data_IF_479287475570
#
_entry.id   IF_479287475570
#
_cell.length_a   1.000
_cell.length_b   1.000
_cell.length_c   1.000
_cell.angle_alpha   90.00
_cell.angle_beta   90.00
_cell.angle_gamma   90.00
#
_symmetry.space_group_name_H-M   'P 1'
#
loop_
_entity.id
_entity.type
_entity.pdbx_description
1 polymer ?
#
# COMPACT_ATOMS: atom_id res chain seq x y z
N UNK A 1 6.55 10.63 2.41
CA UNK A 1 7.76 10.80 3.99
C UNK A 1 6.89 10.13 4.89
N UNK A 2 7.29 9.50 6.29
CA UNK A 2 6.77 8.69 7.18
C UNK A 2 6.17 10.14 7.67
N UNK A 3 4.71 9.89 8.24
CA UNK A 3 3.90 10.64 8.23
C UNK A 3 3.78 12.27 8.99
N UNK A 4 4.91 12.14 10.01
CA UNK A 4 5.59 13.26 10.24
C UNK A 4 6.14 14.42 9.72
N UNK A 5 5.34 14.59 8.92
CA UNK A 5 6.04 15.47 7.73
C UNK A 5 5.75 16.10 6.60
N UNK A 6 4.15 15.85 6.70
CA UNK A 6 3.37 16.75 5.40
C UNK A 6 2.52 17.87 5.76
N UNK A 7 3.01 19.12 4.90
CA UNK A 7 2.03 20.46 4.63
C UNK A 7 1.06 19.75 3.78
N UNK A 8 0.28 20.64 4.27
CA UNK A 8 -1.41 20.73 4.32
C UNK A 8 -1.69 21.51 2.75
N UNK A 9 -0.95 22.33 2.31
CA UNK A 9 -1.41 23.60 1.92
C UNK A 9 -1.54 23.38 0.50
N UNK A 10 -1.38 22.42 -0.66
CA UNK A 10 -1.56 22.11 -1.87
C UNK A 10 -2.66 21.43 -2.90
N UNK A 11 -3.15 20.64 -2.30
CA UNK A 11 -4.14 19.71 -3.09
C UNK A 11 -5.68 20.50 -3.02
N UNK A 12 -5.98 21.83 -3.16
CA UNK A 12 -7.36 22.14 -3.47
C UNK A 12 -7.36 21.78 -5.32
N UNK A 13 -8.30 20.16 -5.30
CA UNK A 13 -8.98 20.07 -6.85
C UNK A 13 -10.01 19.13 -6.55
N UNK A 14 -11.04 19.45 -6.04
CA UNK A 14 -12.26 18.51 -6.48
C UNK A 14 -12.40 18.13 -6.99
N UNK A 15 -11.97 16.18 -7.30
CA UNK A 15 -12.42 15.04 -7.32
C UNK A 15 -13.53 14.49 -6.48
N UNK A 16 -14.68 14.77 -7.08
CA UNK A 16 -15.80 13.85 -6.36
C UNK A 16 -15.70 12.76 -5.92
N UNK A 17 -14.79 12.31 -5.16
CA UNK A 17 -14.14 11.20 -4.21
C UNK A 17 -14.95 11.04 -3.15
N UNK A 18 -16.04 10.52 -2.65
CA UNK A 18 -16.17 10.23 -1.59
C UNK A 18 -15.67 8.98 -0.87
N UNK A 19 -14.93 8.85 0.34
CA UNK A 19 -14.20 8.11 0.40
C UNK A 19 -14.62 6.41 0.99
N UNK A 20 -14.27 5.78 0.14
CA UNK A 20 -14.51 4.36 0.12
C UNK A 20 -13.00 4.33 1.38
N UNK A 21 -13.97 3.79 2.80
CA UNK A 21 -12.46 3.73 3.67
C UNK A 21 -12.11 2.46 4.12
N UNK A 22 -12.85 1.76 3.16
CA UNK A 22 -12.72 -0.35 3.62
C UNK A 22 -12.61 -0.11 1.69
N UNK A 23 -11.34 -1.39 1.32
CA UNK A 23 -11.05 -1.86 -0.07
C UNK A 23 -13.00 -2.80 -0.19
N UNK A 24 -13.48 -3.46 0.94
CA UNK A 24 -14.44 -4.07 0.40
C UNK A 24 -15.39 -3.29 -0.25
N UNK A 25 -15.57 -2.44 0.05
CA UNK A 25 -16.63 -1.46 -0.74
C UNK A 25 -16.78 -1.35 -1.71
N UNK A 26 -15.34 -1.31 -2.03
CA UNK A 26 -15.03 -1.09 -3.77
C UNK A 26 -15.85 -2.24 -4.46
N UNK A 27 -15.67 -3.64 -4.43
CA UNK A 27 -15.90 -4.65 -4.82
C UNK A 27 -17.70 -4.63 -4.59
N UNK A 28 -18.35 -4.06 -4.24
CA UNK A 28 -19.79 -3.89 -3.60
C UNK A 28 -20.54 -2.69 -4.51
N UNK A 29 -19.42 -1.65 -5.27
CA UNK A 29 -20.58 -0.33 -5.50
C UNK A 29 -19.86 -0.45 -6.97
N UNK A 30 -18.53 -0.80 -7.31
CA UNK A 30 -18.24 -1.08 -8.81
C UNK A 30 -18.19 -2.21 -9.86
N UNK A 31 -19.01 -2.13 -10.57
CA UNK A 31 -19.56 -3.17 -11.83
C UNK A 31 -17.92 -3.75 -12.13
N UNK A 32 -16.24 -2.80 -12.05
CA UNK A 32 -14.95 -3.41 -12.55
C UNK A 32 -14.40 -2.72 -11.78
N UNK A 33 -13.42 -3.10 -10.91
CA UNK A 33 -12.53 -2.32 -9.95
C UNK A 33 -10.84 -2.49 -10.26
N UNK A 34 -10.24 -1.73 -10.86
CA UNK A 34 -9.03 -1.89 -11.36
C UNK A 34 -7.81 -1.84 -10.49
N UNK A 35 -7.11 -3.10 -10.79
CA UNK A 35 -5.95 -2.70 -9.51
C UNK A 35 -4.75 -3.05 -9.77
N UNK A 36 -3.81 -1.74 -9.30
CA UNK A 36 -2.38 -2.32 -9.61
C UNK A 36 -1.77 -3.26 -8.93
N UNK A 37 -1.57 -4.50 -9.79
CA UNK A 37 -0.62 -5.74 -8.87
C UNK A 37 0.36 -4.88 -8.13
N UNK A 38 0.81 -5.98 -7.55
CA UNK A 38 2.54 -5.93 -6.37
C UNK A 38 3.28 -6.15 -7.45
N UNK A 39 4.21 -5.02 -7.89
CA UNK A 39 5.60 -5.25 -8.74
C UNK A 39 6.70 -4.91 -7.94
N UNK A 40 7.74 -6.07 -7.86
CA UNK A 40 8.85 -5.56 -6.86
C UNK A 40 9.86 -4.42 -7.54
N UNK A 41 10.44 -3.40 -7.17
CA UNK A 41 10.80 -2.33 -7.84
C UNK A 41 9.79 -1.14 -8.45
N UNK A 42 8.75 -1.79 -8.84
CA UNK A 42 8.39 -1.01 -9.66
C UNK A 42 6.71 -0.05 -8.32
N UNK A 43 5.85 -0.53 -8.04
CA UNK A 43 4.77 -0.43 -7.50
C UNK A 43 5.02 0.28 -6.16
N UNK A 44 6.61 1.20 -6.36
CA UNK A 44 6.33 2.19 -4.86
C UNK A 44 5.21 3.11 -5.15
N UNK A 45 5.67 4.04 -4.10
CA UNK A 45 4.72 5.12 -3.94
C UNK A 45 4.69 6.25 -5.19
N UNK A 46 5.73 6.48 -5.99
CA UNK A 46 5.85 7.12 -7.12
C UNK A 46 5.07 6.45 -8.50
N UNK A 47 4.98 5.32 -8.58
CA UNK A 47 4.12 4.55 -9.29
C UNK A 47 2.86 4.35 -9.12
N UNK A 48 2.36 4.52 -7.87
CA UNK A 48 0.70 4.38 -7.75
C UNK A 48 0.47 5.39 -7.38
N UNK A 49 1.07 6.90 -7.66
CA UNK A 49 0.52 8.00 -7.13
C UNK A 49 0.51 8.05 -8.78
N UNK A 50 0.93 7.70 -10.10
CA UNK A 50 1.00 7.88 -11.47
C UNK A 50 -0.11 6.94 -12.07
N UNK A 51 0.01 6.14 -11.44
CA UNK A 51 -1.37 5.08 -12.36
C UNK A 51 -2.98 5.31 -11.55
N UNK A 52 -2.48 6.15 -10.35
CA UNK A 52 -4.51 6.67 -9.68
C UNK A 52 -4.72 7.75 -10.45
N UNK A 53 -3.89 8.78 -11.54
CA UNK A 53 -4.14 9.35 -12.14
C UNK A 53 -4.57 8.67 -13.49
N UNK A 54 -4.78 7.90 -13.95
CA UNK A 54 -5.31 7.04 -15.12
C UNK A 54 -5.99 5.92 -14.31
N UNK A 55 -6.94 6.41 -13.48
CA UNK A 55 -8.03 5.84 -12.92
C UNK A 55 -8.09 4.36 -12.29
N UNK A 56 -7.27 4.26 -11.45
CA UNK A 56 -6.60 2.95 -10.89
C UNK A 56 -7.04 3.14 -9.37
N UNK A 57 -7.94 2.06 -9.33
CA UNK A 57 -8.81 2.28 -7.82
C UNK A 57 -8.54 1.98 -6.78
N UNK A 58 -7.50 0.75 -6.78
CA UNK A 58 -6.75 0.10 -6.02
C UNK A 58 -5.55 -0.43 -5.97
N UNK A 59 -4.24 0.24 -5.33
CA UNK A 59 -2.96 0.04 -5.55
C UNK A 59 -2.71 -1.16 -4.46
N UNK A 60 -1.58 -2.05 -4.96
CA UNK A 60 -0.67 -3.19 -4.18
C UNK A 60 0.94 -2.18 -4.21
N UNK A 61 1.44 -2.18 -2.59
CA UNK A 61 3.03 -2.15 -2.92
C UNK A 61 3.67 -3.08 -3.66
N UNK A 62 5.03 -2.82 -3.42
CA UNK A 62 5.73 -4.06 -4.01
C UNK A 62 5.66 -5.24 -2.71
N UNK A 63 6.53 -6.31 -3.08
CA UNK A 63 6.29 -7.04 -2.32
C UNK A 63 7.66 -6.93 -1.23
N UNK A 64 7.27 -7.04 0.14
CA UNK A 64 8.20 -6.33 1.46
C UNK A 64 8.28 -7.83 1.93
N UNK A 65 9.42 -7.58 2.24
CA UNK A 65 10.40 -8.71 3.38
C UNK A 65 9.99 -8.46 5.04
N UNK A 66 8.92 -9.46 5.45
CA UNK A 66 8.80 -8.85 6.51
C UNK A 66 9.67 -8.85 7.45
N UNK A 67 10.54 -9.96 7.97
CA UNK A 67 11.75 -9.76 8.55
C UNK A 67 12.74 -8.67 8.61
N UNK A 68 12.70 -8.29 7.45
CA UNK A 68 13.42 -6.94 7.33
C UNK A 68 12.88 -5.79 7.71
N UNK A 69 11.13 -5.76 7.41
CA UNK A 69 11.03 -4.53 7.99
C UNK A 69 10.20 -4.07 9.14
N UNK A 70 10.14 -5.58 10.05
CA UNK A 70 10.42 -5.43 11.46
C UNK A 70 11.46 -5.22 12.16
N UNK A 71 12.93 -5.89 11.70
CA UNK A 71 14.04 -5.87 11.87
C UNK A 71 14.83 -4.38 11.78
N UNK A 72 14.45 -3.37 10.72
CA UNK A 72 15.32 -2.50 10.51
C UNK A 72 14.15 -1.35 10.08
N UNK A 73 14.21 -0.19 10.79
CA UNK A 73 14.03 0.86 10.66
C UNK A 73 14.47 1.60 9.39
N UNK A 74 15.35 1.48 8.84
CA UNK A 74 16.19 1.85 7.79
C UNK A 74 15.53 1.20 6.63
N UNK A 75 15.37 0.16 6.68
CA UNK A 75 14.64 -0.78 6.04
C UNK A 75 13.50 -0.98 5.50
N UNK A 76 13.10 -0.78 6.46
CA UNK A 76 10.77 -0.10 6.64
C UNK A 76 11.08 1.31 5.95
N UNK A 77 11.74 2.28 5.69
CA UNK A 77 11.66 3.59 5.21
C UNK A 77 12.28 3.26 3.88
N UNK A 78 13.16 2.27 3.50
CA UNK A 78 13.12 1.85 1.94
C UNK A 78 12.11 1.35 1.51
N UNK A 79 11.96 0.01 1.40
CA UNK A 79 10.68 -0.60 1.11
C UNK A 79 9.34 0.09 1.32
N UNK A 80 8.62 0.94 2.30
CA UNK A 80 7.30 1.74 2.31
C UNK A 80 7.48 3.12 2.51
N UNK A 81 6.93 3.74 1.75
CA UNK A 81 6.47 4.84 1.67
C UNK A 81 5.13 5.22 0.81
N UNK A 82 3.92 5.96 1.94
CA UNK A 82 3.03 6.42 0.94
C UNK A 82 2.53 7.74 1.49
N UNK A 83 1.26 8.29 0.94
CA UNK A 83 0.88 9.63 1.52
C UNK A 83 -0.72 9.78 1.71
N UNK A 84 -1.05 10.66 2.07
CA UNK A 84 -2.58 10.97 2.19
C UNK A 84 -3.76 10.48 1.24
N UNK A 85 -3.00 10.80 -0.21
CA UNK A 85 -3.53 10.25 -1.59
C UNK A 85 -3.47 8.53 -2.12
N UNK A 86 -2.39 8.17 -1.62
CA UNK A 86 -2.50 6.93 -1.78
C UNK A 86 -3.19 5.76 -1.13
N UNK A 87 -4.70 5.98 -1.10
CA UNK A 87 -5.49 4.94 -0.88
C UNK A 87 -6.34 4.85 -1.70
N UNK A 88 -7.33 3.77 -2.01
CA UNK A 88 -6.57 2.21 -1.12
C UNK A 88 -5.49 1.93 -1.02
N UNK A 89 -4.83 1.61 0.02
CA UNK A 89 -3.48 0.84 -0.20
C UNK A 89 -3.44 -0.87 0.36
N UNK A 90 -3.27 -1.46 -0.40
CA UNK A 90 -3.32 -2.80 0.02
C UNK A 90 -1.19 -3.24 0.65
N UNK A 91 -0.74 -3.46 1.59
CA UNK A 91 0.59 -3.18 1.77
C UNK A 91 0.67 -5.12 1.21
N UNK A 92 1.43 -5.74 0.48
CA UNK A 92 2.07 -7.22 0.50
C UNK A 92 3.32 -7.39 1.22
N UNK A 93 3.24 -8.66 1.81
CA UNK A 93 4.56 -8.97 3.05
C UNK A 93 5.12 -10.11 2.31
N UNK A 94 5.72 -11.02 2.22
CA UNK A 94 6.38 -11.82 2.18
C UNK A 94 7.08 -12.19 3.40
N UNK A 95 6.53 -13.60 3.95
CA UNK A 95 7.09 -14.32 5.22
C UNK A 95 6.74 -15.20 5.15
N UNK A 96 7.52 -16.07 6.24
CA UNK A 96 7.75 -17.52 6.26
C UNK A 96 7.27 -17.92 8.07
N UNK A 97 7.17 -16.65 8.95
CA UNK A 97 6.65 -17.14 9.87
C UNK A 97 5.30 -16.12 10.41
N UNK A 98 4.39 -16.96 11.17
CA UNK A 98 2.84 -16.23 11.43
C UNK A 98 3.18 -14.68 12.04
N UNK A 99 4.61 -15.03 13.03
CA UNK A 99 4.52 -14.17 14.61
C UNK A 99 4.78 -12.96 13.25
N UNK A 100 6.17 -13.07 12.84
CA UNK A 100 6.68 -12.26 12.34
C UNK A 100 5.74 -11.11 10.92
N UNK A 101 4.99 -12.13 10.09
CA UNK A 101 4.00 -11.30 9.71
C UNK A 101 2.86 -10.74 10.31
N UNK A 102 2.10 -11.24 11.69
CA UNK A 102 2.12 -10.57 12.59
C UNK A 102 2.66 -8.92 12.91
N UNK A 103 3.44 -8.97 13.41
CA UNK A 103 4.56 -7.76 13.56
C UNK A 103 4.26 -6.49 12.77
N UNK A 104 4.79 -7.08 11.62
CA UNK A 104 4.57 -6.16 10.35
C UNK A 104 3.50 -5.56 9.92
N UNK A 105 2.54 -6.45 9.86
CA UNK A 105 1.00 -6.10 9.83
C UNK A 105 0.42 -5.26 11.06
N UNK A 106 0.87 -5.10 12.52
CA UNK A 106 0.77 -4.84 12.93
C UNK A 106 1.75 -2.84 12.73
N UNK A 107 2.71 -2.73 12.56
CA UNK A 107 3.75 -1.81 11.72
C UNK A 107 3.03 -1.16 11.09
N UNK A 108 2.42 -1.81 9.99
CA UNK A 108 1.87 -0.90 8.72
C UNK A 108 0.26 -0.46 8.51
N UNK A 109 -0.80 -0.77 9.96
CA UNK A 109 -1.99 -0.57 10.13
C UNK A 109 -2.29 0.56 10.13
N UNK A 110 -1.80 1.44 10.72
CA UNK A 110 -2.32 3.07 11.02
C UNK A 110 -2.17 3.63 8.87
N UNK A 111 -1.43 2.77 8.52
CA UNK A 111 -1.19 3.55 6.99
C UNK A 111 -1.32 2.74 5.85
N UNK A 112 -2.20 1.32 5.72
CA UNK A 112 -2.42 0.19 4.92
C UNK A 112 -3.99 0.50 4.91
N UNK A 113 -4.64 -0.09 4.33
CA UNK A 113 -6.23 -0.07 4.09
C UNK A 113 -6.42 -2.19 4.25
N UNK A 114 -5.44 -2.48 4.17
CA UNK A 114 -5.41 -4.10 4.31
C UNK A 114 -3.88 -4.54 4.08
N UNK A 115 -4.25 -5.45 4.47
CA UNK A 115 -2.38 -6.28 4.63
C UNK A 115 -2.74 -7.94 3.29
N UNK A 116 -1.54 -7.93 2.51
CA UNK A 116 -1.36 -9.20 1.91
C UNK A 116 -0.51 -9.82 2.05
N UNK A 117 -0.41 -11.46 2.13
CA UNK A 117 0.60 -12.23 1.89
C UNK A 117 0.69 -13.00 0.78
N UNK A 118 1.96 -12.78 0.46
CA UNK A 118 2.19 -13.19 -1.19
C UNK A 118 2.69 -15.18 -1.13
N UNK A 119 1.61 -15.76 -1.50
CA UNK A 119 2.06 -17.05 -1.94
C UNK A 119 2.41 -17.45 -2.81
N UNK A 120 2.55 -16.74 -3.43
CA UNK A 120 2.62 -16.89 -5.57
C UNK A 120 3.77 -16.49 -5.81
N UNK A 121 5.24 -16.15 -5.07
CA UNK A 121 6.32 -15.98 -6.12
C UNK A 121 6.87 -17.35 -5.92
N UNK A 122 7.81 -17.63 -7.14
CA UNK A 122 8.74 -18.72 -7.59
C UNK A 122 10.05 -18.50 -7.27
N UNK A 123 10.42 -17.59 -6.73
CA UNK A 123 11.91 -17.06 -6.52
C UNK A 123 12.33 -17.84 -5.68
N UNK A 124 13.75 -18.36 -6.05
CA UNK A 124 14.30 -19.75 -4.98
C UNK A 124 15.84 -18.85 -4.74
#
# INVERSE_FOLDING_TARGET
MWPDNIDDSSLSRQVGWSPLKNPVDLFHSEPVVKICAPMVRYSKLSFRTLVRKYDCDLCYTPMIIAADFVRSLKARHSEFTTNQGDHPLIVQFAAKEAQVLADAAGLVSPFADGVDLNCGCPQR
#
